data_IF_789825457802
#
_entry.id   IF_789825457802
#
_cell.length_a   1.000
_cell.length_b   1.000
_cell.length_c   1.000
_cell.angle_alpha   90.00
_cell.angle_beta   90.00
_cell.angle_gamma   90.00
#
_symmetry.space_group_name_H-M   'P 1'
#
loop_
_entity.id
_entity.type
_entity.pdbx_description
1 polymer ?
#
# COMPACT_ATOMS: atom_id res chain seq x y z
N UNK A 1 -15.96 -65.74 -41.60
CA UNK A 1 -16.63 -64.63 -40.96
C UNK A 1 -16.22 -64.63 -39.39
N UNK A 2 -15.02 -63.71 -38.89
CA UNK A 2 -14.64 -63.59 -37.82
C UNK A 2 -15.87 -62.26 -37.73
N UNK A 3 -16.48 -62.29 -36.56
CA UNK A 3 -17.31 -61.05 -36.00
C UNK A 3 -16.27 -60.10 -34.96
N UNK A 4 -15.99 -59.17 -35.28
CA UNK A 4 -14.97 -58.32 -34.54
C UNK A 4 -15.83 -58.35 -32.85
N UNK A 5 -15.22 -58.67 -31.71
CA UNK A 5 -15.39 -58.60 -30.32
C UNK A 5 -15.81 -57.42 -30.09
N UNK A 6 -16.99 -57.35 -29.60
CA UNK A 6 -17.09 -55.60 -28.91
C UNK A 6 -16.54 -55.42 -28.22
N UNK A 7 -15.81 -54.23 -27.93
CA UNK A 7 -14.48 -54.09 -27.33
C UNK A 7 -15.17 -53.70 -25.54
N UNK A 8 -14.85 -54.49 -24.68
CA UNK A 8 -15.65 -54.42 -23.29
C UNK A 8 -15.19 -52.93 -22.84
N UNK A 9 -15.71 -52.21 -22.18
CA UNK A 9 -15.85 -51.00 -21.91
C UNK A 9 -14.73 -50.87 -20.70
N UNK A 10 -13.75 -50.59 -20.53
CA UNK A 10 -12.92 -50.87 -19.49
C UNK A 10 -13.63 -49.70 -17.96
N UNK A 11 -14.47 -50.04 -17.72
CA UNK A 11 -14.67 -49.14 -16.35
C UNK A 11 -13.82 -48.36 -15.35
N UNK A 12 -13.03 -49.36 -14.93
CA UNK A 12 -12.20 -49.28 -14.06
C UNK A 12 -10.95 -48.12 -14.87
N UNK A 13 -10.45 -48.37 -15.99
CA UNK A 13 -9.56 -47.39 -16.61
C UNK A 13 -10.46 -45.80 -16.73
N UNK A 14 -11.77 -45.66 -16.59
CA UNK A 14 -12.17 -44.60 -17.15
C UNK A 14 -12.19 -43.81 -15.26
N UNK A 15 -12.40 -44.54 -14.42
CA UNK A 15 -12.47 -44.28 -13.28
C UNK A 15 -11.29 -43.52 -12.29
N UNK A 16 -9.87 -44.54 -13.17
CA UNK A 16 -8.62 -44.51 -12.69
C UNK A 16 -8.25 -42.91 -13.48
N UNK A 17 -8.63 -42.23 -14.86
CA UNK A 17 -8.93 -41.29 -15.67
C UNK A 17 -9.10 -40.12 -15.08
N UNK A 18 -10.87 -40.80 -14.35
CA UNK A 18 -11.19 -38.93 -13.74
C UNK A 18 -10.66 -38.98 -12.23
N UNK A 19 -10.09 -40.00 -11.47
CA UNK A 19 -9.79 -40.14 -10.01
C UNK A 19 -8.30 -39.17 -10.09
N UNK A 20 -7.63 -39.53 -11.38
CA UNK A 20 -6.44 -38.81 -11.76
C UNK A 20 -6.51 -37.34 -11.94
N UNK A 21 -7.40 -37.03 -12.75
CA UNK A 21 -8.27 -35.71 -13.12
C UNK A 21 -8.29 -34.70 -11.64
N UNK A 22 -9.03 -35.13 -11.43
CA UNK A 22 -9.83 -34.87 -9.85
C UNK A 22 -8.63 -34.25 -9.15
N UNK A 23 -7.26 -35.58 -8.86
CA UNK A 23 -6.09 -34.80 -8.16
C UNK A 23 -5.52 -33.64 -8.59
N UNK A 24 -4.78 -33.88 -9.80
CA UNK A 24 -4.55 -32.55 -10.84
C UNK A 24 -5.23 -31.24 -10.49
N UNK A 25 -6.97 -31.33 -10.65
CA UNK A 25 -7.58 -29.79 -10.33
C UNK A 25 -7.58 -29.63 -9.04
N UNK A 26 -7.14 -30.79 -7.99
CA UNK A 26 -7.15 -30.31 -6.69
C UNK A 26 -5.85 -29.66 -6.40
N UNK A 27 -4.79 -30.39 -7.01
CA UNK A 27 -3.00 -29.80 -6.63
C UNK A 27 -3.13 -28.03 -7.31
N UNK A 28 -3.85 -27.73 -8.67
CA UNK A 28 -4.50 -26.69 -9.01
C UNK A 28 -5.05 -25.49 -7.76
N UNK A 29 -5.75 -26.25 -7.56
CA UNK A 29 -6.45 -24.99 -6.57
C UNK A 29 -5.72 -24.77 -5.85
N UNK A 30 -5.35 -25.93 -4.62
CA UNK A 30 -4.17 -25.57 -4.00
C UNK A 30 -3.45 -24.83 -3.93
N UNK A 31 -2.83 -24.95 -5.05
CA UNK A 31 -1.37 -23.70 -5.87
C UNK A 31 -1.87 -22.67 -5.72
N UNK A 32 -3.42 -22.05 -6.33
CA UNK A 32 -3.91 -21.09 -6.87
C UNK A 32 -3.97 -20.57 -4.82
N UNK A 33 -4.77 -20.70 -4.08
CA UNK A 33 -5.46 -20.77 -2.61
C UNK A 33 -3.93 -20.67 -2.17
N UNK A 34 -2.50 -20.75 -2.09
CA UNK A 34 -1.05 -20.79 -1.27
C UNK A 34 -0.86 -19.20 -1.89
N UNK A 35 -1.16 -19.10 -3.57
CA UNK A 35 -0.27 -17.76 -4.15
C UNK A 35 -1.72 -16.68 -3.50
N UNK A 36 -2.46 -17.12 -3.78
CA UNK A 36 -3.82 -15.87 -2.94
C UNK A 36 -3.31 -15.24 -1.54
N UNK A 37 -3.05 -16.54 -0.56
CA UNK A 37 -2.51 -16.28 0.81
C UNK A 37 -1.09 -16.14 1.14
N UNK A 38 -0.78 -15.99 0.37
CA UNK A 38 1.08 -15.41 -0.09
C UNK A 38 0.59 -13.73 0.07
N UNK A 39 0.17 -13.87 -1.12
CA UNK A 39 -0.43 -12.30 -1.88
C UNK A 39 -0.85 -11.21 -0.70
N UNK A 40 -2.01 -12.11 0.27
CA UNK A 40 -2.69 -11.54 1.16
C UNK A 40 -1.53 -10.77 2.70
N UNK A 41 -1.33 -11.88 2.49
CA UNK A 41 0.16 -12.17 3.60
C UNK A 41 1.13 -11.07 3.48
N UNK A 42 1.67 -10.96 2.89
CA UNK A 42 2.30 -9.82 2.10
C UNK A 42 1.82 -8.52 2.08
N UNK A 43 0.73 -8.39 1.55
CA UNK A 43 0.02 -7.27 1.56
C UNK A 43 -0.45 -6.68 3.31
N UNK A 44 -0.46 -7.39 3.96
CA UNK A 44 -0.87 -7.52 5.24
C UNK A 44 0.41 -7.04 6.03
N UNK A 45 1.52 -7.59 5.98
CA UNK A 45 2.70 -7.22 6.26
C UNK A 45 3.43 -5.72 6.05
N UNK A 46 3.43 -5.28 4.77
CA UNK A 46 3.50 -4.02 4.37
C UNK A 46 2.35 -3.46 4.68
N UNK A 47 1.48 -3.08 4.91
CA UNK A 47 0.41 -2.29 5.54
C UNK A 47 0.63 -2.45 7.56
N UNK A 48 1.33 -3.09 8.29
CA UNK A 48 1.62 -3.07 9.41
C UNK A 48 2.16 -2.57 9.75
N UNK A 49 3.55 -2.65 8.61
CA UNK A 49 4.81 -1.99 8.63
C UNK A 49 4.49 -0.25 8.64
N UNK A 50 3.43 0.26 7.34
CA UNK A 50 3.47 1.62 7.03
C UNK A 50 2.59 2.36 8.79
N UNK A 51 1.60 1.21 9.15
CA UNK A 51 1.00 1.75 10.39
C UNK A 51 1.60 1.43 11.91
N UNK A 52 2.62 0.79 12.09
CA UNK A 52 3.84 1.18 12.76
C UNK A 52 4.62 2.24 12.82
N UNK A 53 4.86 3.20 11.53
CA UNK A 53 5.35 4.31 11.07
C UNK A 53 4.85 5.04 11.59
N UNK A 54 3.55 5.02 11.04
CA UNK A 54 2.65 6.38 10.89
C UNK A 54 2.41 6.73 12.80
N UNK A 55 2.18 5.57 13.59
CA UNK A 55 2.16 5.39 14.97
C UNK A 55 3.67 6.55 15.50
N UNK A 56 4.76 6.12 15.05
CA UNK A 56 5.83 6.92 15.62
C UNK A 56 5.85 8.14 15.20
N UNK A 57 5.71 8.07 13.99
CA UNK A 57 5.22 9.77 13.59
C UNK A 57 4.10 10.89 14.50
N UNK A 58 3.19 9.97 14.95
CA UNK A 58 2.05 10.77 15.41
C UNK A 58 2.42 10.62 16.65
N UNK A 59 3.34 9.62 17.60
CA UNK A 59 4.27 9.62 18.81
C UNK A 59 4.77 11.49 19.25
N UNK A 60 5.55 11.28 17.83
CA UNK A 60 6.99 12.30 17.82
C UNK A 60 6.00 13.62 17.53
N UNK A 61 4.91 13.78 17.29
CA UNK A 61 4.29 15.23 16.96
C UNK A 61 3.61 15.67 18.22
N UNK A 62 3.97 14.79 19.29
CA UNK A 62 3.21 15.48 20.63
C UNK A 62 2.13 15.96 20.67
N UNK A 63 1.20 16.35 22.22
CA UNK A 63 0.08 16.86 22.68
C UNK A 63 -0.31 18.01 21.47
N UNK A 64 0.15 18.61 20.80
CA UNK A 64 -0.14 20.08 20.30
C UNK A 64 0.34 20.11 18.82
N UNK A 65 -0.28 19.51 17.90
CA UNK A 65 0.47 19.35 16.73
C UNK A 65 -0.56 20.90 15.95
N UNK A 66 -1.68 21.09 16.33
CA UNK A 66 -2.65 22.04 15.77
C UNK A 66 -2.35 23.31 16.17
N UNK A 67 -1.31 23.74 17.66
CA UNK A 67 -0.85 24.85 17.76
C UNK A 67 0.15 25.67 16.30
N UNK A 68 1.20 24.18 16.36
CA UNK A 68 1.88 24.24 15.12
C UNK A 68 1.64 24.60 14.22
N UNK A 69 0.27 23.65 13.24
CA UNK A 69 -0.10 24.10 12.39
C UNK A 69 -0.67 25.80 11.76
N UNK A 70 -1.29 26.02 13.16
CA UNK A 70 -1.67 27.66 13.12
C UNK A 70 -1.45 28.82 13.08
N UNK A 71 0.40 28.31 13.62
CA UNK A 71 1.62 29.83 13.32
C UNK A 71 2.21 29.22 12.00
N UNK A 72 2.33 27.88 11.96
CA UNK A 72 2.48 27.71 10.29
C UNK A 72 1.97 28.58 9.00
N UNK A 73 0.07 28.32 9.57
CA UNK A 73 -0.30 28.99 8.59
C UNK A 73 -0.79 30.64 8.72
N UNK A 74 -0.20 31.45 10.15
CA UNK A 74 -0.69 32.89 10.44
C UNK A 74 0.34 33.65 10.93
N UNK A 75 1.75 33.04 10.97
CA UNK A 75 2.89 33.59 11.36
C UNK A 75 3.94 32.84 11.40
N UNK A 76 3.97 32.83 10.10
CA UNK A 76 4.97 31.66 9.33
C UNK A 76 6.72 32.09 9.82
N UNK A 77 6.80 33.72 10.08
CA UNK A 77 8.05 33.89 10.40
C UNK A 77 8.32 33.66 11.91
N UNK A 78 7.03 33.41 13.03
CA UNK A 78 7.45 33.13 14.51
C UNK A 78 7.56 31.61 14.48
N UNK A 79 7.93 30.87 13.38
CA UNK A 79 8.12 29.06 13.94
C UNK A 79 9.37 29.07 14.56
N UNK A 80 8.97 28.33 15.96
CA UNK A 80 10.30 27.87 16.54
C UNK A 80 10.83 26.64 16.25
N UNK A 81 11.69 26.49 17.24
CA UNK A 81 12.36 25.02 16.58
C UNK A 81 11.76 23.60 17.11
N UNK A 82 10.84 23.93 17.85
CA UNK A 82 10.15 22.77 18.03
C UNK A 82 8.61 22.81 17.19
N UNK A 83 8.11 23.90 16.31
CA UNK A 83 7.16 23.53 15.47
C UNK A 83 7.59 23.08 14.68
N UNK A 84 8.71 23.21 13.77
CA UNK A 84 9.58 22.92 12.82
C UNK A 84 9.89 21.68 12.96
N UNK A 85 9.98 20.77 14.17
CA UNK A 85 9.96 19.65 14.60
C UNK A 85 8.37 18.88 13.97
N UNK A 86 7.58 18.94 14.96
CA UNK A 86 6.13 19.03 14.84
C UNK A 86 5.85 18.90 13.44
N UNK A 87 6.15 20.18 12.60
CA UNK A 87 5.66 19.91 11.36
C UNK A 87 6.31 19.15 10.22
N UNK A 88 7.48 18.88 10.80
CA UNK A 88 8.20 17.58 9.69
C UNK A 88 7.80 16.35 9.98
N UNK A 89 7.26 16.09 11.00
CA UNK A 89 6.80 14.56 11.42
C UNK A 89 5.22 14.83 10.83
N UNK A 90 4.48 15.61 11.09
CA UNK A 90 3.38 16.29 10.64
C UNK A 90 3.39 15.96 8.94
N UNK A 91 4.48 16.56 8.53
CA UNK A 91 4.21 16.36 6.59
C UNK A 91 4.81 15.06 6.47
N UNK A 92 6.14 14.23 6.80
CA UNK A 92 6.45 13.02 7.00
C UNK A 92 4.92 11.83 6.88
N UNK A 93 4.46 12.08 7.96
CA UNK A 93 2.98 11.38 8.03
C UNK A 93 2.16 11.23 6.91
N UNK A 94 2.04 12.16 6.39
CA UNK A 94 1.41 12.75 5.01
C UNK A 94 2.30 12.01 3.88
N UNK A 95 3.68 11.87 3.68
CA UNK A 95 4.30 10.85 2.79
C UNK A 95 4.32 9.62 2.93
N UNK A 96 3.96 9.27 4.15
CA UNK A 96 4.24 7.55 4.53
C UNK A 96 2.64 7.19 4.19
N UNK A 97 1.61 8.09 4.24
CA UNK A 97 -0.06 7.71 3.83
C UNK A 97 0.22 7.52 2.28
N UNK A 98 0.91 8.37 1.82
CA UNK A 98 0.65 8.15 -0.14
C UNK A 98 1.28 7.39 -0.30
N UNK A 99 2.53 6.77 0.17
CA UNK A 99 3.20 5.27 -0.05
C UNK A 99 2.42 4.01 0.40
N UNK A 100 1.65 3.82 1.21
CA UNK A 100 0.88 3.07 1.58
C UNK A 100 -0.38 3.03 0.73
N UNK A 101 -0.75 3.95 0.36
CA UNK A 101 -1.69 3.95 -0.72
C UNK A 101 -1.50 3.50 -1.99
N UNK A 102 -0.41 4.15 -2.61
CA UNK A 102 0.43 3.77 -3.53
C UNK A 102 1.02 2.57 -3.87
N UNK A 103 0.97 1.44 -2.62
CA UNK A 103 1.31 -0.04 -2.46
C UNK A 103 -0.13 -0.43 -2.80
N UNK A 104 -1.26 0.08 -1.55
CA UNK A 104 -2.07 -0.95 -1.60
C UNK A 104 -2.66 -0.54 -3.48
N UNK A 105 -2.74 0.10 -4.36
CA UNK A 105 -2.92 0.32 -5.03
C UNK A 105 -2.61 -0.87 -6.29
N UNK A 106 -0.72 -0.56 -6.21
CA UNK A 106 -0.55 -1.79 -6.81
C UNK A 106 -0.58 -3.65 -6.45
N UNK A 107 -0.97 -3.35 -5.43
CA UNK A 107 -1.82 -4.75 -4.90
C UNK A 107 -3.07 -5.27 -5.24
N UNK A 108 -4.34 -4.04 -6.02
CA UNK A 108 -4.92 -3.99 -5.79
C UNK A 108 -5.88 -4.13 -4.86
N UNK A 109 -5.89 -3.55 -3.91
CA UNK A 109 -6.51 -3.42 -2.60
C UNK A 109 -6.83 -2.05 -2.27
N UNK A 110 -6.81 -1.07 -2.96
CA UNK A 110 -7.19 0.49 -2.85
C UNK A 110 -8.02 0.12 -4.10
N UNK A 111 -9.39 1.58 -3.75
CA UNK A 111 -10.01 1.45 -4.74
C UNK A 111 -9.40 2.87 -5.54
N UNK A 112 -9.89 3.16 -6.52
CA UNK A 112 -9.23 3.71 -7.91
C UNK A 112 -9.79 5.53 -7.02
N UNK A 113 -8.72 6.57 -7.11
CA UNK A 113 -9.25 7.66 -6.67
C UNK A 113 -8.67 8.00 -5.05
N UNK A 114 -8.50 6.85 -4.51
CA UNK A 114 -8.31 6.85 -2.67
C UNK A 114 -6.88 7.66 -2.70
N UNK A 115 -5.86 7.78 -3.57
CA UNK A 115 -3.96 7.83 -3.56
C UNK A 115 -4.43 9.01 -3.91
N UNK A 116 -5.15 9.28 -5.31
CA UNK A 116 -5.09 11.08 -5.75
C UNK A 116 -5.75 11.99 -4.88
N UNK A 117 -6.62 11.88 -4.10
CA UNK A 117 -7.35 11.76 -2.73
C UNK A 117 -6.58 12.61 -1.60
N UNK A 118 -5.60 11.74 -1.36
CA UNK A 118 -4.42 11.81 -0.37
C UNK A 118 -3.49 12.73 -0.56
N UNK A 119 -3.01 12.56 -2.22
CA UNK A 119 -2.16 13.32 -2.78
C UNK A 119 -2.67 15.02 -2.38
N UNK A 120 -3.86 14.99 -3.19
CA UNK A 120 -4.73 16.32 -3.06
C UNK A 120 -4.74 17.20 -1.35
N UNK A 121 -5.31 16.18 -0.27
CA UNK A 121 -4.78 16.19 0.45
C UNK A 121 -3.42 16.59 1.09
N UNK A 122 -1.91 15.96 0.86
CA UNK A 122 -1.20 16.29 1.09
C UNK A 122 -0.76 17.74 0.17
N UNK A 123 -0.64 17.92 -0.92
CA UNK A 123 -0.75 19.28 -1.56
C UNK A 123 -1.28 20.38 -1.05
N UNK A 124 -2.80 20.22 -0.35
CA UNK A 124 -3.25 21.84 0.41
C UNK A 124 -2.34 21.89 1.32
N UNK A 125 -2.13 20.62 2.50
CA UNK A 125 -0.85 21.00 3.70
C UNK A 125 0.31 21.88 3.01
N UNK A 126 0.92 21.17 1.66
CA UNK A 126 2.35 22.11 1.59
C UNK A 126 2.01 23.56 0.93
N UNK A 127 1.01 23.57 0.56
CA UNK A 127 0.56 24.88 0.28
C UNK A 127 0.73 26.12 1.00
N UNK A 128 1.13 26.45 1.78
CA UNK A 128 1.49 27.13 2.68
C UNK A 128 2.91 27.49 2.73
N UNK A 129 3.39 28.64 3.23
CA UNK A 129 4.95 29.09 3.62
C UNK A 129 5.44 27.79 3.95
N UNK A 130 5.64 27.85 5.12
CA UNK A 130 6.55 26.56 5.99
C UNK A 130 6.52 25.27 4.57
N UNK A 131 5.05 24.90 5.00
CA UNK A 131 5.43 23.53 3.96
C UNK A 131 6.00 23.61 2.55
N UNK A 132 5.74 25.01 1.97
CA UNK A 132 6.35 25.40 0.38
C UNK A 132 8.36 24.73 0.75
N UNK A 133 8.11 25.23 2.03
CA UNK A 133 10.00 25.50 2.13
C UNK A 133 10.62 23.99 2.98
N UNK A 134 9.45 23.24 3.52
CA UNK A 134 10.19 22.09 3.95
C UNK A 134 9.81 21.17 2.30
N UNK A 135 8.81 21.24 2.01
CA UNK A 135 8.69 20.39 0.71
C UNK A 135 9.85 20.89 -0.09
N UNK A 136 10.51 21.81 -1.07
CA UNK A 136 11.55 22.46 -1.70
C UNK A 136 12.74 21.76 -0.96
N UNK A 137 13.35 21.61 0.45
CA UNK A 137 13.98 20.64 1.14
C UNK A 137 13.87 19.44 0.42
N UNK A 138 12.82 18.95 1.03
CA UNK A 138 12.37 17.37 0.68
C UNK A 138 12.84 16.84 -0.46
N UNK A 139 12.69 17.54 -1.14
CA UNK A 139 13.24 17.18 -2.86
C UNK A 139 14.18 17.74 -3.31
N UNK A 140 14.98 18.42 -3.02
CA UNK A 140 16.69 18.11 -3.23
C UNK A 140 17.09 17.25 -2.25
N UNK A 141 17.14 16.58 -1.05
CA UNK A 141 17.49 15.32 -0.02
C UNK A 141 16.98 13.90 -0.38
N UNK A 142 15.69 13.68 -1.57
CA UNK A 142 15.41 12.82 -1.85
C UNK A 142 14.99 13.18 -3.21
N UNK A 143 15.36 13.47 -4.60
CA UNK A 143 14.89 13.62 -5.10
C UNK A 143 14.32 12.23 -6.39
N UNK A 144 14.92 11.11 -5.76
CA UNK A 144 14.33 9.83 -6.27
C UNK A 144 13.34 8.97 -6.10
N UNK A 145 12.63 9.97 -4.40
CA UNK A 145 11.56 9.50 -4.01
C UNK A 145 10.01 9.51 -5.40
N UNK A 146 9.59 7.93 -5.30
CA UNK A 146 8.52 8.48 -6.05
C UNK A 146 7.22 9.52 -5.94
N UNK A 147 7.23 9.50 -4.76
CA UNK A 147 6.24 10.52 -4.24
C UNK A 147 7.15 11.96 -4.96
N UNK A 148 7.83 12.26 -4.83
CA UNK A 148 8.06 12.96 -5.51
C UNK A 148 7.92 13.80 -6.95
N UNK A 149 7.76 12.77 -7.47
CA UNK A 149 7.34 12.38 -9.03
C UNK A 149 5.42 12.75 -9.34
N UNK A 150 4.95 12.21 -8.10
CA UNK A 150 3.48 12.38 -8.25
C UNK A 150 2.95 13.60 -7.48
N UNK A 151 3.78 14.50 -7.09
CA UNK A 151 3.26 16.10 -6.27
C UNK A 151 4.00 16.78 -6.94
#
# INVERSE_FOLDING_TARGET
MNTPDPKKFDFGRLVSTVANLGVLVGLLLVSMQISQSTDIARAQLANDYYLADMQLELSMMGDSPVDSWTRAVHTPDDITPHDAAVLDRFFNYGLVQVRRLQQMQQLGLAESGVLDQQIRYLEWHLGNEVGRRWWAQYKSEEPEDEVVRMI
#
